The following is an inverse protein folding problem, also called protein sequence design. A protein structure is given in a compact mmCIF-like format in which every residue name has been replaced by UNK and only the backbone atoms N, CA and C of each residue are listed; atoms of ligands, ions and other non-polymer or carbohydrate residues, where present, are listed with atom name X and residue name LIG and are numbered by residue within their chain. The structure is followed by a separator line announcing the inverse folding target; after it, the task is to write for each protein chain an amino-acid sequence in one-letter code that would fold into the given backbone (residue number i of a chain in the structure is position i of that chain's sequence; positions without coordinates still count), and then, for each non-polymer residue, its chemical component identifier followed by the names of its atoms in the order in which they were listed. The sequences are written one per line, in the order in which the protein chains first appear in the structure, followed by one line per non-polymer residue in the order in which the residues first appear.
data_IF_183554582278
#
_entry.id   IF_183554582278
#
_cell.length_a   1.000
_cell.length_b   1.000
_cell.length_c   1.000
_cell.angle_alpha   90.00
_cell.angle_beta   90.00
_cell.angle_gamma   90.00
#
_symmetry.space_group_name_H-M   'P 1'
#
loop_
_entity.id
_entity.type
_entity.pdbx_description
1 polymer ?
#
# COMPACT_ATOMS: atom_id res chain seq x y z
N UNK A 1 -21.46 4.82 6.10
CA UNK A 1 -20.54 3.77 6.74
C UNK A 1 -19.43 3.95 6.20
N UNK A 2 -18.47 4.99 6.77
CA UNK A 2 -16.74 5.30 6.23
C UNK A 2 -16.00 4.11 6.44
N UNK A 3 -15.56 3.20 5.46
CA UNK A 3 -14.73 2.02 5.36
C UNK A 3 -12.80 2.66 5.50
N UNK A 4 -13.15 2.21 6.96
CA UNK A 4 -11.28 2.20 7.21
C UNK A 4 -10.36 1.38 5.99
N UNK A 5 -9.41 1.29 5.43
CA UNK A 5 -8.12 1.50 4.57
C UNK A 5 -6.85 1.69 5.02
N UNK A 6 -6.13 0.76 4.86
CA UNK A 6 -4.67 0.52 5.28
C UNK A 6 -4.01 0.47 3.83
N UNK A 7 -2.90 0.78 3.90
CA UNK A 7 -1.77 1.05 2.51
C UNK A 7 -0.71 0.62 2.89
N UNK A 8 -0.10 -0.76 1.72
CA UNK A 8 0.78 -1.42 2.04
C UNK A 8 1.45 -1.35 1.07
N UNK A 9 2.90 -0.84 1.30
CA UNK A 9 4.47 -0.95 -0.03
C UNK A 9 4.97 -2.22 0.37
N UNK A 10 5.19 -2.71 -0.87
CA UNK A 10 5.26 -4.40 -1.06
C UNK A 10 6.95 -3.89 -1.96
N UNK A 11 8.00 -4.54 -1.83
CA UNK A 11 9.17 -3.91 -2.82
C UNK A 11 9.54 -5.48 -3.03
N UNK A 12 10.00 -5.36 -4.62
CA UNK A 12 10.71 -6.41 -5.34
C UNK A 12 11.90 -6.33 -5.83
N UNK A 13 12.91 -7.39 -6.18
CA UNK A 13 14.17 -6.47 -6.59
C UNK A 13 15.48 -6.32 -5.68
N UNK A 14 16.77 -6.52 -6.12
CA UNK A 14 18.04 -5.88 -5.30
C UNK A 14 17.73 -4.05 -5.05
N UNK A 15 18.35 -3.71 -4.36
CA UNK A 15 18.52 -2.28 -3.86
C UNK A 15 18.32 -1.05 -5.05
N UNK A 16 19.33 -1.59 -6.25
CA UNK A 16 19.85 -1.14 -7.22
C UNK A 16 18.63 -1.35 -8.31
N UNK A 17 17.50 -2.38 -8.47
CA UNK A 17 16.71 -2.60 -9.48
C UNK A 17 15.27 -2.64 -8.31
N UNK A 18 14.97 -2.11 -7.44
CA UNK A 18 14.31 -2.11 -6.62
C UNK A 18 12.70 -1.48 -7.15
N UNK A 19 12.16 -2.03 -6.91
CA UNK A 19 10.36 -1.64 -7.73
C UNK A 19 9.28 -1.60 -6.76
N UNK A 20 8.27 -0.93 -6.42
CA UNK A 20 7.30 -0.67 -5.56
C UNK A 20 6.10 -0.33 -5.83
N UNK A 21 5.40 -1.45 -5.54
CA UNK A 21 3.75 -1.45 -5.61
C UNK A 21 3.44 -1.04 -4.02
N UNK A 22 2.21 -0.46 -4.46
CA UNK A 22 1.05 -0.06 -3.26
C UNK A 22 -0.12 -0.75 -2.91
N UNK A 23 -0.98 -1.15 -2.59
CA UNK A 23 -1.97 -1.93 -2.30
C UNK A 23 -2.58 -1.79 -1.03
N UNK A 24 -4.19 -1.44 -1.28
CA UNK A 24 -4.94 -0.93 -0.41
C UNK A 24 -5.57 -1.64 0.14
N UNK A 25 -5.65 -2.10 1.41
CA UNK A 25 -6.74 -3.29 2.23
C UNK A 25 -7.94 -3.08 2.77
N UNK A 26 -8.62 -3.19 3.57
CA UNK A 26 -9.35 -2.81 4.32
C UNK A 26 -9.01 -3.26 5.62
N UNK A 27 -9.10 -2.61 6.36
CA UNK A 27 -8.32 -2.23 7.84
C UNK A 27 -8.73 -3.23 8.46
N UNK A 28 -10.13 -3.82 8.67
CA UNK A 28 -11.02 -4.69 9.61
C UNK A 28 -10.61 -6.32 8.50
N UNK A 29 -10.23 -6.44 7.87
CA UNK A 29 -9.85 -7.39 7.66
C UNK A 29 -8.38 -8.22 7.11
N UNK A 30 -8.06 -9.33 7.89
CA UNK A 30 -6.69 -9.15 8.00
C UNK A 30 -6.42 -10.27 6.70
N UNK A 31 -7.21 -10.98 5.95
CA UNK A 31 -7.12 -11.75 4.74
C UNK A 31 -7.74 -11.29 3.48
N UNK A 32 -8.43 -10.22 3.70
CA UNK A 32 -8.71 -9.83 2.36
C UNK A 32 -7.87 -9.83 1.13
N UNK A 33 -8.43 -9.72 -0.44
CA UNK A 33 -7.87 -9.39 -1.32
C UNK A 33 -8.06 -7.75 -1.46
N UNK A 34 -6.77 -7.29 -1.91
CA UNK A 34 -6.53 -5.71 -1.74
C UNK A 34 -7.47 -5.36 -2.44
N UNK A 35 -7.99 -4.51 -2.03
CA UNK A 35 -9.24 -3.32 -3.04
C UNK A 35 -8.74 -2.52 -4.42
N UNK A 36 -6.90 -2.62 -3.94
CA UNK A 36 -6.34 -1.69 -5.02
C UNK A 36 -4.99 -2.06 -5.37
N UNK A 37 -4.58 -2.59 -6.22
CA UNK A 37 -2.90 -2.63 -6.37
C UNK A 37 -2.19 -1.70 -7.49
N UNK A 38 -1.58 -0.62 -6.94
CA UNK A 38 -0.49 0.35 -8.06
C UNK A 38 0.01 -0.33 -8.76
N UNK A 39 0.40 0.43 -10.37
CA UNK A 39 1.12 -0.33 -11.34
C UNK A 39 3.01 -0.20 -10.55
N UNK A 40 3.89 -1.37 -10.75
CA UNK A 40 4.82 -1.31 -10.16
C UNK A 40 5.86 0.33 -10.83
N UNK A 41 6.37 0.56 -10.08
CA UNK A 41 7.27 1.98 -10.12
C UNK A 41 8.45 1.51 -9.10
N UNK A 42 9.70 2.64 -10.08
CA UNK A 42 10.97 2.29 -8.77
C UNK A 42 10.82 3.21 -7.96
N UNK A 43 9.77 4.25 -8.11
CA UNK A 43 9.78 5.24 -6.64
C UNK A 43 8.17 4.65 -5.76
N UNK A 44 8.62 4.51 -4.55
CA UNK A 44 7.58 4.25 -3.36
C UNK A 44 6.59 5.16 -3.32
N UNK A 45 7.33 6.59 -3.37
CA UNK A 45 6.40 7.75 -3.02
C UNK A 45 5.50 7.80 -3.69
N UNK A 46 5.56 7.55 -5.21
CA UNK A 46 5.15 8.21 -6.38
C UNK A 46 3.17 6.94 -5.96
N UNK A 47 3.96 5.66 -5.64
CA UNK A 47 2.90 4.38 -5.86
C UNK A 47 2.17 4.80 -4.41
N UNK A 48 2.45 5.49 -3.24
CA UNK A 48 2.05 5.29 -2.24
C UNK A 48 1.03 6.69 -1.98
N UNK A 49 1.70 7.78 -3.10
CA UNK A 49 0.54 8.81 -3.09
C UNK A 49 -0.76 8.75 -4.14
N UNK A 50 -0.30 7.65 -4.52
CA UNK A 50 -1.13 7.05 -6.04
C UNK A 50 -2.45 6.33 -4.78
N UNK A 51 -2.19 5.58 -4.10
CA UNK A 51 -3.19 4.92 -3.19
C UNK A 51 -3.69 5.32 -2.12
N UNK A 52 -3.53 6.56 -1.66
CA UNK A 52 -4.25 7.68 -1.05
C UNK A 52 -4.62 8.40 -1.74
N UNK A 53 -4.63 8.92 -2.87
CA UNK A 53 -5.55 9.52 -4.00
C UNK A 53 -6.71 8.76 -4.49
N UNK A 54 -6.33 7.76 -4.38
CA UNK A 54 -7.56 6.31 -4.74
C UNK A 54 -8.38 6.50 -3.73
N UNK A 55 -8.10 6.05 -2.43
CA UNK A 55 -8.57 6.34 -1.19
C UNK A 55 -8.87 7.35 -0.75
N UNK A 56 -8.91 8.08 -1.12
CA UNK A 56 -9.65 9.94 -1.37
C UNK A 56 -10.61 9.75 -2.37
N UNK A 57 -10.51 9.78 -2.86
CA UNK A 57 -11.23 9.51 -4.26
C UNK A 57 -13.04 8.85 -4.06
N UNK A 58 -12.44 7.65 -3.69
CA UNK A 58 -13.41 6.47 -2.69
C UNK A 58 -13.97 6.70 -1.43
N UNK A 59 -13.46 7.79 -0.75
CA UNK A 59 -13.91 8.33 0.66
C UNK A 59 -13.60 7.62 1.89
N UNK A 60 -12.41 6.67 1.55
CA UNK A 60 -12.40 5.85 2.27
C UNK A 60 -10.96 6.50 3.69
N UNK A 61 -11.27 6.15 4.71
CA UNK A 61 -10.47 6.69 5.86
C UNK A 61 -9.07 5.82 5.81
N UNK A 62 -8.38 6.35 5.31
CA UNK A 62 -6.60 5.95 5.43
C UNK A 62 -6.21 5.75 7.07
N UNK A 63 -6.52 4.50 7.78
CA UNK A 63 -5.82 4.20 8.87
C UNK A 63 -4.16 3.83 8.40
N UNK A 64 -3.29 5.01 8.73
CA UNK A 64 -1.95 5.18 9.14
C UNK A 64 -1.84 4.16 10.33
N UNK A 65 -0.86 2.96 10.45
CA UNK A 65 0.02 2.80 11.58
C UNK A 65 0.61 3.60 11.96
N UNK A 66 0.76 4.96 12.07
CA UNK A 66 2.11 5.68 12.86
C UNK A 66 3.27 5.06 13.29
N UNK A 67 2.91 3.89 14.28
CA UNK A 67 2.95 2.67 15.27
C UNK A 67 3.73 1.83 14.46
N UNK A 68 4.86 1.39 13.91
CA UNK A 68 5.45 -0.03 13.39
C UNK A 68 5.18 0.12 12.06
N UNK A 69 6.50 1.02 11.72
CA UNK A 69 7.36 0.87 10.58
C UNK A 69 7.45 -0.52 9.69
N UNK A 70 6.32 -0.42 8.25
CA UNK A 70 6.11 -1.17 7.10
C UNK A 70 7.11 -0.96 6.42
N UNK A 71 8.43 -0.99 6.65
CA UNK A 71 9.23 -0.24 5.38
C UNK A 71 9.15 -2.26 4.60
N UNK A 72 8.49 -2.07 3.78
CA UNK A 72 9.08 -3.43 2.49
C UNK A 72 9.27 -4.78 3.09
N UNK A 73 8.00 -5.46 3.37
CA UNK A 73 7.96 -6.71 2.98
C UNK A 73 8.78 -7.37 2.19
N UNK A 74 9.84 -7.82 2.06
CA UNK A 74 11.05 -8.20 1.45
C UNK A 74 9.45 -9.62 0.18
N UNK A 75 8.97 -9.46 -0.35
CA UNK A 75 8.65 -10.27 -1.44
C UNK A 75 9.53 -11.77 -0.98
N UNK A 76 9.56 -12.49 -0.05
CA UNK A 76 10.40 -13.71 -0.54
C UNK A 76 9.54 -14.76 -1.64
N UNK A 77 10.73 -14.82 -2.47
CA UNK A 77 10.45 -16.18 -3.38
C UNK A 77 11.22 -17.24 -2.43
#
# INVERSE_FOLDING_TARGET
MTLHVTIRTIRTGALQTARYQAQVYPTTDGEALPLLATPWSEREAEVFRDAQFWAQRHAYIVSNPRVGTYYGIPCRR
#
